data_IF_430985868105
#
_entry.id   IF_430985868105
#
_cell.length_a   1.000
_cell.length_b   1.000
_cell.length_c   1.000
_cell.angle_alpha   90.00
_cell.angle_beta   90.00
_cell.angle_gamma   90.00
#
_symmetry.space_group_name_H-M   'P 1'
#
loop_
_entity.id
_entity.type
_entity.pdbx_description
1 polymer ?
#
# COMPACT_ATOMS: atom_id res chain seq x y z
N UNK A 1 -21.73 1.92 10.16
CA UNK A 1 -21.60 1.28 11.16
C UNK A 1 -20.06 0.79 11.04
N UNK A 2 -19.30 0.14 12.38
CA UNK A 2 -17.69 0.06 12.21
C UNK A 2 -17.57 -1.47 10.90
N UNK A 3 -16.28 -0.70 10.63
CA UNK A 3 -15.91 -1.84 10.02
C UNK A 3 -14.62 -2.80 10.21
N UNK A 4 -14.72 -4.08 10.05
CA UNK A 4 -13.87 -4.77 10.93
C UNK A 4 -12.80 -5.27 9.89
N UNK A 5 -11.44 -5.37 10.56
CA UNK A 5 -10.41 -5.81 9.76
C UNK A 5 -10.23 -7.14 9.04
N UNK A 6 -9.57 -7.66 8.10
CA UNK A 6 -9.42 -9.20 8.55
C UNK A 6 -8.90 -10.14 9.47
N UNK A 7 -8.92 -9.76 10.80
CA UNK A 7 -8.58 -10.85 12.12
C UNK A 7 -10.09 -10.12 12.95
N UNK A 8 -11.22 -9.31 12.38
CA UNK A 8 -12.57 -9.11 13.19
C UNK A 8 -12.58 -8.05 14.12
N UNK A 9 -11.50 -7.41 14.01
CA UNK A 9 -11.56 -6.26 14.87
C UNK A 9 -11.69 -5.01 14.29
N UNK A 10 -13.04 -4.38 15.21
CA UNK A 10 -13.61 -3.20 14.10
C UNK A 10 -13.05 -2.00 14.68
N UNK A 11 -13.24 -0.85 13.44
CA UNK A 11 -12.99 0.05 13.22
C UNK A 11 -14.02 0.83 12.86
N UNK A 12 -13.89 2.01 13.72
CA UNK A 12 -14.80 3.55 13.24
C UNK A 12 -14.19 4.34 12.65
N UNK A 13 -14.87 4.27 11.57
CA UNK A 13 -15.00 5.14 10.63
C UNK A 13 -15.56 6.52 11.54
N UNK A 14 -14.55 8.19 10.83
CA UNK A 14 -14.63 9.13 11.30
C UNK A 14 -15.03 9.97 10.67
N UNK A 15 -15.22 9.41 9.18
CA UNK A 15 -16.09 10.27 8.11
C UNK A 15 -16.80 8.94 7.17
N UNK A 16 -17.20 9.64 6.06
CA UNK A 16 -17.22 9.46 5.52
C UNK A 16 -17.02 10.23 3.78
N UNK A 17 -16.55 9.72 2.50
CA UNK A 17 -16.30 9.83 1.81
C UNK A 17 -16.77 11.35 1.47
N UNK A 18 -18.01 11.63 1.19
CA UNK A 18 -18.91 13.28 0.89
C UNK A 18 -17.86 14.01 2.43
N UNK A 19 -17.78 13.92 3.68
CA UNK A 19 -17.52 14.48 4.87
C UNK A 19 -15.84 14.56 4.82
N UNK A 20 -15.39 13.59 4.31
CA UNK A 20 -13.42 14.13 4.02
C UNK A 20 -13.30 15.29 2.97
N UNK A 21 -12.26 15.95 3.83
CA UNK A 21 -11.72 17.45 2.87
C UNK A 21 -11.27 16.87 1.42
N UNK A 22 -11.57 18.11 0.98
CA UNK A 22 -11.01 17.92 -0.37
C UNK A 22 -9.67 17.78 -0.48
N UNK A 23 -9.29 18.43 0.03
CA UNK A 23 -7.50 18.95 0.16
C UNK A 23 -7.09 17.91 0.89
N UNK A 24 -5.89 17.19 1.06
CA UNK A 24 -5.41 16.66 2.10
C UNK A 24 -4.28 16.62 1.68
N UNK A 25 -3.38 16.62 3.03
CA UNK A 25 -1.54 17.10 3.09
C UNK A 25 -1.27 15.33 2.90
N UNK A 26 -2.13 14.32 3.37
CA UNK A 26 -1.61 13.08 3.38
C UNK A 26 -2.80 11.90 3.09
N UNK A 27 -2.74 11.51 1.77
CA UNK A 27 -3.87 10.43 1.43
C UNK A 27 -2.90 9.29 1.51
N UNK A 28 -3.56 7.88 2.32
CA UNK A 28 -3.01 7.02 2.32
C UNK A 28 -3.99 5.78 2.47
N UNK A 29 -3.57 4.52 1.81
CA UNK A 29 -4.20 3.53 1.43
C UNK A 29 -3.80 2.08 2.21
N UNK A 30 -4.31 1.36 3.22
CA UNK A 30 -3.67 0.66 4.06
C UNK A 30 -4.11 -0.96 3.17
N UNK A 31 -3.12 -2.08 2.78
CA UNK A 31 -3.49 -2.85 2.82
C UNK A 31 -4.65 -3.53 3.44
N UNK A 32 -4.70 -5.34 3.06
CA UNK A 32 -5.81 -6.13 3.43
C UNK A 32 -5.57 -7.35 2.38
N UNK A 33 -6.61 -8.30 2.65
CA UNK A 33 -6.64 -9.64 1.66
C UNK A 33 -7.55 -9.36 0.84
N UNK A 34 -9.16 -9.40 1.14
CA UNK A 34 -10.08 -9.39 0.13
C UNK A 34 -10.56 -7.85 0.26
N UNK A 35 -10.42 -8.06 1.41
CA UNK A 35 -10.89 -6.01 1.21
C UNK A 35 -10.40 -5.29 0.11
N UNK A 36 -8.74 -5.65 -0.17
CA UNK A 36 -8.12 -4.95 -0.95
C UNK A 36 -8.57 -4.82 -2.54
N UNK A 37 -8.97 -6.66 -2.74
CA UNK A 37 -9.54 -6.68 -3.88
C UNK A 37 -10.78 -6.27 -4.42
N UNK A 38 -11.91 -6.02 -3.21
CA UNK A 38 -12.82 -5.31 -3.77
C UNK A 38 -12.41 -3.88 -3.89
N UNK A 39 -11.53 -3.15 -2.95
CA UNK A 39 -11.75 -1.78 -3.38
C UNK A 39 -11.01 -2.00 -4.61
N UNK A 40 -10.12 -2.27 -5.11
CA UNK A 40 -9.82 -2.25 -6.71
C UNK A 40 -10.94 -2.20 -7.71
N UNK A 41 -11.71 -2.71 -7.35
CA UNK A 41 -13.22 -3.04 -8.30
C UNK A 41 -14.39 -2.43 -7.63
N UNK A 42 -14.36 -1.56 -6.91
CA UNK A 42 -15.29 -0.34 -6.24
C UNK A 42 -15.12 0.77 -7.01
N UNK A 43 -16.07 1.11 -7.86
CA UNK A 43 -15.98 2.54 -8.77
C UNK A 43 -16.24 3.94 -7.62
N UNK A 44 -17.03 3.56 -6.59
CA UNK A 44 -17.00 4.78 -5.61
C UNK A 44 -15.65 5.29 -4.95
N UNK A 45 -15.17 3.96 -4.49
CA UNK A 45 -13.79 3.90 -3.85
C UNK A 45 -13.04 4.69 -5.19
N UNK A 46 -12.76 4.06 -5.86
CA UNK A 46 -11.63 4.44 -6.89
C UNK A 46 -11.99 6.07 -7.37
N UNK A 47 -12.95 6.71 -7.51
CA UNK A 47 -13.21 7.81 -7.86
C UNK A 47 -12.90 8.72 -6.69
N UNK A 48 -13.15 8.11 -5.35
CA UNK A 48 -12.87 9.05 -4.23
C UNK A 48 -11.21 9.47 -4.23
N UNK A 49 -11.20 8.27 -4.54
CA UNK A 49 -9.45 8.26 -4.57
C UNK A 49 -8.70 9.21 -5.61
N UNK A 50 -9.52 8.36 -6.78
CA UNK A 50 -8.84 9.45 -7.81
C UNK A 50 -8.94 11.37 -7.63
N UNK A 51 -9.95 11.78 -6.54
CA UNK A 51 -10.07 12.85 -6.71
C UNK A 51 -9.06 13.60 -5.80
N UNK A 52 -9.16 12.76 -4.50
CA UNK A 52 -8.42 13.28 -2.98
C UNK A 52 -6.87 13.15 -3.69
N UNK A 53 -6.85 12.06 -4.30
CA UNK A 53 -4.84 11.87 -5.02
C UNK A 53 -5.02 12.95 -5.80
N UNK A 54 -5.82 13.47 -6.59
CA UNK A 54 -5.36 14.49 -7.59
C UNK A 54 -4.38 15.76 -6.88
N UNK A 55 -5.02 16.40 -5.77
CA UNK A 55 -4.78 17.32 -4.86
C UNK A 55 -3.59 16.96 -3.89
N UNK A 56 -3.84 16.01 -3.36
CA UNK A 56 -2.94 15.39 -2.44
C UNK A 56 -1.23 15.70 -1.96
N UNK A 57 -0.78 17.06 -1.09
CA UNK A 57 0.33 16.59 -0.94
C UNK A 57 1.50 15.68 -0.90
N UNK A 58 1.22 14.56 -0.30
CA UNK A 58 1.64 13.16 -0.36
C UNK A 58 0.54 12.13 -0.99
N UNK A 59 0.79 11.23 -1.73
CA UNK A 59 -0.26 9.62 -2.25
C UNK A 59 0.39 8.88 -1.49
N UNK A 60 0.22 7.80 -0.70
CA UNK A 60 0.96 7.11 0.34
C UNK A 60 -0.19 6.21 0.06
N UNK A 61 0.83 4.44 0.19
CA UNK A 61 0.42 3.39 0.38
C UNK A 61 1.00 2.46 1.51
N UNK A 62 0.41 1.55 2.21
CA UNK A 62 1.07 -0.22 2.53
C UNK A 62 0.69 -0.96 1.98
N UNK A 63 1.51 -2.13 1.95
CA UNK A 63 1.34 -3.77 1.46
C UNK A 63 0.51 -3.65 0.40
N UNK A 64 -0.76 -4.53 0.61
CA UNK A 64 -1.45 -4.56 -1.27
C UNK A 64 -2.08 -2.78 -1.36
N UNK A 65 -2.43 -1.98 -0.41
CA UNK A 65 -2.36 -0.75 -0.99
C UNK A 65 -2.07 -0.07 -1.91
N UNK A 66 -0.92 -0.42 -2.37
CA UNK A 66 -0.10 0.05 -3.70
C UNK A 66 -1.18 -0.34 -4.41
N UNK A 67 -2.00 -1.46 -4.59
CA UNK A 67 -2.26 -2.41 -6.04
C UNK A 67 -3.92 -1.25 -6.17
N UNK A 68 -4.65 -0.82 -5.05
CA UNK A 68 -5.79 0.05 -4.92
C UNK A 68 -5.13 1.36 -5.34
N UNK A 69 -4.05 2.61 -5.06
CA UNK A 69 -3.56 3.20 -5.47
C UNK A 69 -3.42 3.29 -7.46
N UNK A 70 -3.02 1.69 -7.33
CA UNK A 70 -2.50 1.53 -9.12
C UNK A 70 -4.15 1.56 -9.95
N UNK A 71 -4.79 0.60 -9.37
CA UNK A 71 -6.34 0.77 -9.96
C UNK A 71 -6.83 2.36 -9.81
N UNK A 72 -6.61 3.05 -9.28
CA UNK A 72 -6.85 4.78 -9.28
C UNK A 72 -6.46 5.52 -10.03
N UNK A 73 -4.96 4.68 -10.70
CA UNK A 73 -4.77 5.42 -11.89
C UNK A 73 -3.76 6.21 -10.79
N UNK A 74 -3.35 6.64 -9.49
CA UNK A 74 -2.49 7.54 -9.05
C UNK A 74 -0.99 7.23 -8.86
N UNK A 75 -0.65 5.67 -9.89
CA UNK A 75 0.44 5.49 -9.79
C UNK A 75 1.34 5.12 -11.51
N UNK A 76 0.50 5.39 -11.92
CA UNK A 76 0.71 6.01 -13.41
C UNK A 76 2.27 6.21 -13.95
N UNK A 77 3.23 5.83 -14.25
CA UNK A 77 4.71 6.41 -14.78
C UNK A 77 5.36 6.94 -13.23
N UNK A 78 5.25 6.46 -11.83
CA UNK A 78 5.58 6.31 -10.94
C UNK A 78 6.43 4.70 -10.22
N UNK A 79 7.58 5.17 -10.02
CA UNK A 79 8.16 3.63 -8.97
C UNK A 79 7.55 3.91 -7.77
N UNK A 80 7.09 2.45 -7.89
CA UNK A 80 6.03 1.75 -6.13
C UNK A 80 6.65 0.70 -5.96
N UNK A 81 6.29 0.31 -4.50
CA UNK A 81 6.46 -0.74 -4.06
C UNK A 81 5.06 -1.58 -3.13
N UNK A 82 5.01 -2.43 -3.00
CA UNK A 82 3.79 -2.70 -2.30
C UNK A 82 3.86 -4.64 -1.94
N UNK A 83 3.06 -4.77 -1.13
CA UNK A 83 3.11 -6.17 -0.33
C UNK A 83 3.89 -7.67 -1.50
N UNK A 84 5.04 -7.74 -1.15
CA UNK A 84 6.19 -9.10 -1.86
C UNK A 84 5.52 -9.97 -2.79
N UNK A 85 4.28 -10.42 -2.56
CA UNK A 85 3.46 -11.69 -3.24
C UNK A 85 2.96 -11.32 -4.57
N UNK A 86 2.57 -9.88 -4.37
CA UNK A 86 1.90 -9.28 -5.80
C UNK A 86 2.29 -8.00 -5.92
N UNK A 87 3.58 -7.52 -5.69
CA UNK A 87 4.00 -6.54 -6.12
C UNK A 87 4.28 -6.39 -7.54
N UNK A 88 4.33 -7.36 -8.11
CA UNK A 88 4.75 -8.18 -9.79
C UNK A 88 3.19 -7.25 -10.12
N UNK A 89 1.82 -7.08 -9.64
CA UNK A 89 0.98 -6.83 -10.47
C UNK A 89 0.84 -5.03 -10.78
N UNK A 90 1.79 -4.65 -9.72
CA UNK A 90 2.30 -2.77 -10.03
C UNK A 90 1.96 -2.43 -11.83
N UNK A 91 2.86 -3.20 -12.48
CA UNK A 91 3.12 -2.98 -14.01
C UNK A 91 2.17 -2.77 -14.64
N UNK A 92 0.96 -3.39 -13.82
CA UNK A 92 -0.34 -3.99 -14.60
C UNK A 92 -1.19 -2.92 -14.98
N UNK A 93 -0.98 -1.50 -13.92
CA UNK A 93 -1.44 -0.61 -13.61
C UNK A 93 -1.09 0.78 -14.30
N UNK A 94 0.46 1.00 -14.62
CA UNK A 94 1.41 1.80 -15.36
C UNK A 94 2.78 1.82 -14.18
N UNK A 95 2.26 1.42 -13.16
CA UNK A 95 3.69 2.01 -12.40
C UNK A 95 4.41 0.98 -12.44
N UNK A 96 6.22 1.47 -11.99
CA UNK A 96 7.53 0.55 -11.99
C UNK A 96 7.64 0.16 -10.99
N UNK A 97 7.49 -1.44 -10.68
CA UNK A 97 7.58 -1.98 -9.46
C UNK A 97 9.23 -1.89 -8.89
N UNK A 98 9.66 -1.63 -7.73
CA UNK A 98 10.93 -1.74 -7.26
C UNK A 98 10.52 -2.40 -5.80
N UNK A 99 11.91 -3.06 -5.91
CA UNK A 99 11.64 -3.95 -4.36
C UNK A 99 12.58 -3.86 -3.81
N UNK A 100 11.97 -2.46 -2.82
CA UNK A 100 12.93 -1.60 -1.64
C UNK A 100 11.50 -1.83 -0.97
N UNK A 101 12.00 -1.62 0.37
CA UNK A 101 10.93 -1.79 1.35
C UNK A 101 9.72 -0.30 1.92
N UNK A 102 10.37 0.66 1.15
CA UNK A 102 10.33 1.89 1.25
C UNK A 102 10.45 2.69 0.02
N UNK A 103 9.59 2.53 -0.81
CA UNK A 103 9.73 3.67 -2.57
C UNK A 103 9.33 4.78 -2.44
N UNK A 104 10.12 5.81 -2.58
CA UNK A 104 9.64 7.36 -2.91
C UNK A 104 9.70 7.59 -4.13
N UNK A 105 8.65 8.00 -4.97
CA UNK A 105 9.16 8.78 -6.46
C UNK A 105 8.17 10.11 -6.24
N UNK A 106 8.65 11.31 -6.35
CA UNK A 106 8.45 12.49 -6.22
C UNK A 106 7.43 12.70 -4.85
N UNK A 107 6.51 12.88 -5.02
CA UNK A 107 5.55 12.73 -3.69
C UNK A 107 4.20 11.42 -3.49
N UNK A 108 4.62 10.41 -4.20
CA UNK A 108 4.35 9.06 -3.91
C UNK A 108 5.49 8.42 -3.30
N UNK A 109 4.52 7.67 -1.81
CA UNK A 109 5.81 7.09 -0.95
C UNK A 109 4.70 5.82 -0.65
N UNK A 110 5.40 4.52 -1.09
CA UNK A 110 4.88 3.47 -1.00
C UNK A 110 5.93 2.71 -0.03
N UNK A 111 5.32 1.82 0.58
CA UNK A 111 5.58 0.62 1.75
C UNK A 111 5.48 -0.77 1.03
N UNK A 112 6.34 -1.33 1.40
CA UNK A 112 6.38 -3.13 1.39
C UNK A 112 5.22 -3.85 2.43
N UNK A 113 5.43 -4.85 2.72
CA UNK A 113 4.52 -5.54 3.37
C UNK A 113 4.21 -5.02 5.01
N UNK A 114 3.01 -5.26 5.18
CA UNK A 114 2.77 -4.77 7.03
C UNK A 114 3.46 -3.60 7.66
N UNK A 115 4.64 -4.54 8.34
CA UNK A 115 5.42 -3.76 9.62
C UNK A 115 5.89 -2.79 7.85
N UNK A 116 6.18 -2.80 7.25
CA UNK A 116 6.92 -1.71 6.57
C UNK A 116 6.01 -0.34 6.73
N UNK A 117 4.86 -0.29 7.04
CA UNK A 117 3.88 0.58 7.45
C UNK A 117 4.79 1.77 8.69
N UNK A 118 5.34 1.36 9.72
CA UNK A 118 6.53 1.80 10.67
C UNK A 118 7.38 2.90 9.98
N UNK A 119 8.27 1.95 9.38
CA UNK A 119 9.62 2.50 8.74
C UNK A 119 9.20 3.12 7.68
N UNK A 120 8.12 3.31 6.71
CA UNK A 120 7.68 4.18 6.04
C UNK A 120 7.06 5.74 6.71
N UNK A 121 5.98 5.37 7.65
CA UNK A 121 5.67 6.52 8.47
C UNK A 121 7.03 7.43 9.03
N UNK A 122 7.89 6.39 9.79
CA UNK A 122 9.03 7.66 9.61
C UNK A 122 10.09 8.28 8.50
N UNK A 123 9.85 7.92 7.50
CA UNK A 123 10.32 8.62 6.50
C UNK A 123 9.31 9.19 5.98
N UNK A 124 8.05 9.04 5.52
CA UNK A 124 7.53 10.39 5.44
C UNK A 124 7.18 11.64 6.82
N UNK A 125 7.68 11.69 7.87
CA UNK A 125 7.79 12.62 8.61
C UNK A 125 8.90 13.10 8.30
N UNK A 126 10.01 12.74 7.88
CA UNK A 126 11.35 13.40 7.80
C UNK A 126 11.17 14.21 5.92
N UNK A 127 10.44 13.81 5.22
CA UNK A 127 10.18 14.41 3.87
C UNK A 127 8.71 15.30 4.15
N UNK A 128 8.04 15.37 5.32
CA UNK A 128 6.91 16.61 5.76
C UNK A 128 7.53 17.33 6.39
N UNK A 129 8.21 17.07 7.49
CA UNK A 129 8.68 17.86 8.49
C UNK A 129 10.17 18.09 8.65
N UNK A 130 10.94 17.03 8.84
CA UNK A 130 12.63 16.86 9.39
C UNK A 130 13.02 15.72 9.66
N UNK A 131 13.93 15.41 9.74
CA UNK A 131 14.93 14.10 9.93
C UNK A 131 15.00 14.18 11.64
N UNK A 132 14.86 15.08 12.15
CA UNK A 132 15.37 15.35 13.51
C UNK A 132 13.70 14.96 14.05
N UNK A 133 12.80 15.13 13.75
CA UNK A 133 11.40 14.86 14.21
C UNK A 133 11.19 13.61 14.46
N UNK A 134 11.68 13.03 12.94
CA UNK A 134 11.44 11.83 12.59
C UNK A 134 12.51 10.64 13.93
N UNK A 135 13.49 10.94 13.66
CA UNK A 135 14.83 10.25 14.57
C UNK A 135 14.05 10.01 16.40
N UNK A 136 13.57 11.80 16.84
CA UNK A 136 12.78 11.73 17.72
C UNK A 136 11.73 10.51 17.88
N UNK A 137 11.09 10.55 16.93
CA UNK A 137 9.53 9.79 16.76
C UNK A 137 10.28 7.81 17.46
N UNK A 138 11.17 7.98 16.34
CA UNK A 138 11.99 6.75 17.09
C UNK A 138 12.06 6.38 18.00
N UNK A 139 12.83 6.96 18.85
CA UNK A 139 13.20 7.19 19.67
C UNK A 139 11.87 7.03 20.93
N UNK A 140 10.81 7.77 20.60
CA UNK A 140 9.76 8.11 21.73
C UNK A 140 9.08 6.58 21.95
N UNK A 141 9.30 6.06 20.58
CA UNK A 141 7.86 4.39 20.60
C UNK A 141 9.57 3.77 20.54
N UNK A 142 10.65 3.24 21.12
CA UNK A 142 11.48 2.63 20.99
C UNK A 142 11.52 1.67 19.83
N UNK A 143 11.51 2.05 18.78
CA UNK A 143 11.73 1.63 17.21
C UNK A 143 13.12 1.11 17.24
N UNK A 144 14.11 -0.17 17.85
CA UNK A 144 14.70 -1.00 17.77
C UNK A 144 14.40 -1.92 17.68
N UNK A 145 13.84 -2.64 16.52
CA UNK A 145 13.88 -4.04 16.07
C UNK A 145 14.20 -5.09 16.27
N UNK A 146 14.07 -6.26 16.89
CA UNK A 146 15.19 -6.89 16.91
C UNK A 146 14.64 -8.31 16.94
N UNK A 147 14.29 -8.56 15.17
CA UNK A 147 13.33 -9.95 14.94
C UNK A 147 14.44 -11.17 15.30
N UNK A 148 14.05 -12.28 16.01
CA UNK A 148 14.31 -13.53 16.10
C UNK A 148 14.84 -14.44 15.25
N UNK A 149 14.10 -14.37 13.86
CA UNK A 149 14.60 -15.17 12.78
C UNK A 149 14.95 -14.69 11.96
N UNK A 150 16.01 -14.84 10.75
CA UNK A 150 16.20 -14.30 9.53
C UNK A 150 15.31 -14.96 8.20
N UNK A 151 14.04 -14.24 8.20
CA UNK A 151 13.10 -14.51 7.66
C UNK A 151 11.66 -13.72 7.20
N UNK A 152 12.52 -12.07 6.93
CA UNK A 152 11.19 -11.56 6.95
C UNK A 152 11.03 -10.93 5.21
N UNK A 153 12.06 -11.23 4.75
CA UNK A 153 11.77 -11.09 3.29
C UNK A 153 11.81 -12.43 2.37
N UNK A 154 11.75 -12.43 1.00
CA UNK A 154 11.48 -13.81 -0.13
C UNK A 154 12.84 -14.62 -0.33
N UNK A 155 13.90 -13.21 0.07
CA UNK A 155 15.04 -13.60 0.30
C UNK A 155 15.73 -14.25 1.32
N UNK A 156 15.17 -14.00 2.40
CA UNK A 156 16.14 -14.38 3.91
C UNK A 156 15.21 -16.04 3.81
N UNK A 157 14.05 -16.07 3.27
CA UNK A 157 13.32 -16.68 3.73
C UNK A 157 13.87 -18.49 2.83
N UNK A 158 14.12 -18.14 1.63
CA UNK A 158 14.87 -19.12 0.79
C UNK A 158 13.27 -19.45 -0.15
N UNK A 159 13.91 -20.17 -1.25
CA UNK A 159 12.72 -20.69 -2.52
C UNK A 159 11.63 -21.03 -2.32
N UNK A 160 11.76 -22.64 -1.37
CA UNK A 160 11.03 -23.48 -0.53
C UNK A 160 10.03 -22.92 0.03
N UNK A 161 10.20 -22.21 1.44
CA UNK A 161 9.44 -21.17 2.32
C UNK A 161 8.76 -20.50 1.16
N UNK A 162 9.09 -19.64 0.21
CA UNK A 162 8.21 -18.47 -0.18
C UNK A 162 6.90 -19.05 -1.56
N UNK A 163 7.77 -20.17 -1.71
CA UNK A 163 6.34 -20.90 -2.63
C UNK A 163 5.62 -21.45 -1.97
N UNK A 164 5.93 -22.20 -0.83
CA UNK A 164 4.76 -22.18 0.05
C UNK A 164 4.05 -21.45 0.49
N UNK A 165 4.54 -20.69 0.57
CA UNK A 165 3.67 -18.89 1.23
C UNK A 165 2.91 -18.78 0.15
N UNK A 166 3.49 -18.42 -1.05
CA UNK A 166 2.88 -17.94 -1.87
C UNK A 166 1.38 -19.20 -2.14
N UNK A 167 2.07 -20.71 -2.69
CA UNK A 167 0.73 -21.53 -2.57
C UNK A 167 -0.48 -21.56 -1.74
N UNK A 168 -0.59 -21.25 -0.66
CA UNK A 168 -1.88 -20.92 0.32
C UNK A 168 -2.58 -20.06 -0.12
N UNK A 169 -2.12 -18.87 -1.02
CA UNK A 169 -2.76 -17.33 -1.22
C UNK A 169 -3.31 -17.09 -2.73
N UNK A 170 -2.73 -18.61 -3.87
CA UNK A 170 -3.00 -18.42 -4.92
C UNK A 170 -4.69 -18.27 -5.30
N UNK A 171 -5.48 -18.44 -4.97
CA UNK A 171 -6.79 -17.96 -4.92
C UNK A 171 -7.15 -16.37 -4.89
N UNK A 172 -5.94 -15.52 -3.41
CA UNK A 172 -6.60 -14.52 -3.58
C UNK A 172 -5.70 -13.89 -4.46
N UNK A 173 -4.45 -14.12 -5.04
CA UNK A 173 -3.60 -13.70 -5.68
C UNK A 173 -4.00 -13.60 -7.39
N UNK A 174 -4.57 -14.34 -7.98
CA UNK A 174 -5.33 -14.92 -8.93
C UNK A 174 -6.66 -13.90 -9.09
N UNK A 175 -7.11 -13.42 -7.92
CA UNK A 175 -8.03 -12.61 -7.87
C UNK A 175 -7.73 -11.27 -7.81
N UNK A 176 -6.58 -10.84 -7.22
CA UNK A 176 -5.96 -9.62 -7.53
C UNK A 176 -5.45 -9.24 -8.83
N UNK A 177 -5.07 -10.31 -9.40
CA UNK A 177 -4.37 -10.08 -10.85
C UNK A 177 -5.61 -10.06 -11.62
N UNK A 178 -6.59 -10.53 -11.57
CA UNK A 178 -7.76 -10.09 -12.66
C UNK A 178 -8.37 -8.87 -11.85
N UNK A 179 -8.28 -8.20 -10.91
CA UNK A 179 -8.88 -6.96 -10.69
C UNK A 179 -7.69 -5.66 -11.29
N UNK A 180 -6.38 -6.15 -11.11
CA UNK A 180 -4.90 -5.30 -11.56
C UNK A 180 -5.44 -5.21 -13.32
N UNK A 181 -5.36 -6.50 -13.85
CA UNK A 181 -5.74 -6.42 -15.33
C UNK A 181 -7.21 -5.42 -16.09
N UNK A 182 -8.04 -5.08 -14.85
CA UNK A 182 -9.57 -5.01 -15.13
C UNK A 182 -9.27 -3.56 -15.25
N UNK A 183 -8.73 -3.11 -14.07
CA UNK A 183 -7.90 -1.69 -13.86
C UNK A 183 -6.81 -1.06 -14.93
N UNK A 184 -6.03 -1.65 -15.26
CA UNK A 184 -5.17 -1.65 -16.68
C UNK A 184 -5.97 -1.40 -17.81
N UNK A 185 -6.95 -1.84 -18.17
CA UNK A 185 -7.42 -1.93 -19.08
C UNK A 185 -8.58 -0.46 -18.89
N UNK A 186 -9.16 -0.33 -17.73
CA UNK A 186 -9.64 0.70 -17.78
C UNK A 186 -9.14 2.42 -17.87
N UNK A 187 -7.73 1.71 -17.51
CA UNK A 187 -7.05 3.21 -17.20
C UNK A 187 -6.07 3.56 -18.68
N UNK A 188 -6.29 2.31 -19.93
CA UNK A 188 -5.71 2.04 -21.19
C UNK A 188 -3.99 1.88 -20.60
N UNK A 189 -3.90 1.60 -20.03
CA UNK A 189 -2.27 0.56 -19.56
C UNK A 189 -2.20 -0.10 -20.82
N UNK A 190 -3.04 -1.05 -20.78
CA UNK A 190 -3.01 -2.82 -21.07
C UNK A 190 -4.11 -3.01 -22.29
#
# INVERSE_FOLDING_TARGET
>A
MPVSNDIGIPLVASHTFDECPQDLDVLFVPGGSVGTVACMNDPEVLAFLADRGSRSKWVTSVCTGGLVLGAAGLLDGYDATAYWPVADLLPLMGARHIDERVVRDRNRLTGGGVTAGIDFGLALVAEMVDEELARRIQLIIEYAPAPPFKNGTPAEAGPERTAIQKGRRKWMDSEARAAAERAGKRLGIA
#
